data_IF_920822171519
#
_entry.id   IF_920822171519
#
_cell.length_a   1.000
_cell.length_b   1.000
_cell.length_c   1.000
_cell.angle_alpha   90.00
_cell.angle_beta   90.00
_cell.angle_gamma   90.00
#
_symmetry.space_group_name_H-M   'P 1'
#
loop_
_entity.id
_entity.type
_entity.pdbx_description
1 polymer ?
#
# COMPACT_ATOMS: atom_id res chain seq x y z
N UNK A 1 26.29 -6.04 -22.21
CA UNK A 1 25.64 -7.37 -21.51
C UNK A 1 24.46 -7.13 -21.04
N UNK A 2 23.14 -6.46 -21.06
CA UNK A 2 22.23 -6.11 -20.17
C UNK A 2 21.65 -7.51 -19.62
N UNK A 3 22.22 -7.67 -17.93
CA UNK A 3 21.59 -8.80 -17.46
C UNK A 3 20.20 -9.17 -17.45
N UNK A 4 19.48 -10.06 -17.65
CA UNK A 4 18.15 -10.36 -17.67
C UNK A 4 18.03 -10.60 -16.08
N UNK A 5 17.39 -9.36 -15.76
CA UNK A 5 16.65 -8.92 -14.43
C UNK A 5 15.98 -10.72 -14.34
N UNK A 6 15.68 -11.18 -12.98
CA UNK A 6 14.58 -12.41 -12.27
C UNK A 6 13.68 -11.69 -12.93
N UNK A 7 11.89 -12.46 -13.02
CA UNK A 7 10.91 -12.53 -12.56
C UNK A 7 10.69 -11.70 -11.34
N UNK A 8 11.38 -11.90 -10.12
CA UNK A 8 11.02 -11.91 -8.76
C UNK A 8 11.90 -10.21 -8.92
N UNK A 9 12.64 -9.64 -9.39
CA UNK A 9 13.78 -8.76 -9.45
C UNK A 9 12.37 -7.18 -10.43
N UNK A 10 12.16 -7.74 -11.37
CA UNK A 10 10.98 -7.28 -11.84
C UNK A 10 9.73 -6.83 -11.22
N UNK A 11 8.66 -8.03 -10.06
CA UNK A 11 7.40 -7.68 -9.15
C UNK A 11 8.40 -6.82 -8.34
N UNK A 12 9.65 -7.02 -7.64
CA UNK A 12 9.81 -5.94 -6.75
C UNK A 12 10.00 -4.78 -6.95
N UNK A 13 10.75 -4.19 -8.41
CA UNK A 13 10.93 -3.12 -9.09
C UNK A 13 9.85 -2.50 -8.60
N UNK A 14 8.45 -3.19 -9.91
CA UNK A 14 7.30 -2.74 -9.81
C UNK A 14 6.53 -2.02 -8.43
N UNK A 15 6.61 -3.39 -7.68
CA UNK A 15 5.90 -2.68 -6.50
C UNK A 15 6.85 -1.42 -5.79
N UNK A 16 7.93 -1.18 -5.70
CA UNK A 16 8.49 -0.14 -5.19
C UNK A 16 8.23 1.01 -6.02
N UNK A 17 8.24 0.89 -7.25
CA UNK A 17 7.61 2.20 -7.80
C UNK A 17 6.11 2.48 -7.81
N UNK A 18 5.22 1.44 -7.91
CA UNK A 18 3.88 1.89 -7.54
C UNK A 18 3.54 2.02 -6.00
N UNK A 19 4.24 2.05 -4.98
CA UNK A 19 4.16 2.29 -3.64
C UNK A 19 5.70 3.18 -3.31
N UNK A 20 6.04 4.18 -4.27
CA UNK A 20 7.30 5.05 -3.96
C UNK A 20 8.03 4.46 -2.90
N UNK A 21 8.97 3.40 -2.86
CA UNK A 21 9.62 2.57 -2.11
C UNK A 21 9.42 2.73 -0.53
N UNK A 22 8.39 3.05 0.18
CA UNK A 22 7.59 3.13 1.12
C UNK A 22 7.55 1.33 2.06
N UNK A 23 7.84 0.21 1.12
CA UNK A 23 7.79 -0.72 1.14
C UNK A 23 8.82 -1.38 2.29
N UNK A 24 10.25 -0.24 1.78
CA UNK A 24 11.00 -0.78 2.84
C UNK A 24 11.12 -0.18 4.17
N UNK A 25 10.52 0.99 4.43
CA UNK A 25 10.01 1.16 5.46
C UNK A 25 9.28 -0.07 6.51
N UNK A 26 8.75 -1.03 6.10
CA UNK A 26 7.66 -1.96 6.79
C UNK A 26 8.26 -3.41 7.06
N UNK A 27 9.28 -3.63 5.63
CA UNK A 27 9.00 -5.46 5.39
C UNK A 27 10.73 -5.19 5.22
N UNK A 28 11.42 -6.13 5.59
CA UNK A 28 12.41 -6.65 5.15
C UNK A 28 12.56 -7.32 3.66
N UNK A 29 14.17 -7.47 2.66
CA UNK A 29 14.18 -8.04 1.68
C UNK A 29 13.53 -9.29 1.50
N UNK A 30 13.48 -10.37 2.71
CA UNK A 30 13.59 -11.50 3.07
C UNK A 30 11.84 -11.72 2.46
N UNK A 31 11.05 -10.79 3.60
CA UNK A 31 9.67 -10.75 3.52
C UNK A 31 9.03 -10.11 1.75
N UNK A 32 9.63 -9.21 1.32
CA UNK A 32 9.44 -8.67 0.07
C UNK A 32 9.47 -9.58 -0.73
N UNK A 33 10.61 -10.59 -0.92
CA UNK A 33 11.07 -12.01 -1.54
C UNK A 33 10.10 -12.62 -1.35
N UNK A 34 9.09 -13.14 -0.46
CA UNK A 34 8.57 -14.30 0.09
C UNK A 34 6.88 -13.72 -0.89
N UNK A 35 6.63 -12.46 -0.87
CA UNK A 35 5.74 -11.79 -1.96
C UNK A 35 6.01 -12.08 -2.94
N UNK A 36 6.93 -11.58 -3.56
CA UNK A 36 7.19 -11.60 -5.27
C UNK A 36 7.34 -13.09 -5.53
N UNK A 37 7.65 -14.20 -4.51
CA UNK A 37 7.79 -15.46 -4.84
C UNK A 37 6.25 -16.16 -5.12
N UNK A 38 5.59 -15.52 -3.66
CA UNK A 38 4.02 -16.15 -3.96
C UNK A 38 3.14 -15.67 -5.34
N UNK A 39 3.61 -14.09 -5.29
CA UNK A 39 3.02 -13.57 -6.80
C UNK A 39 3.57 -14.04 -8.25
N UNK A 40 4.83 -14.70 -8.44
CA UNK A 40 5.27 -14.57 -9.57
C UNK A 40 4.40 -15.55 -10.61
N UNK A 41 3.76 -16.73 -10.16
CA UNK A 41 2.89 -17.51 -10.42
C UNK A 41 1.90 -17.09 -11.48
N UNK A 42 1.21 -15.76 -11.23
CA UNK A 42 0.23 -14.53 -11.38
C UNK A 42 0.71 -13.60 -12.12
N UNK A 43 1.66 -12.99 -12.16
CA UNK A 43 2.63 -12.37 -12.69
C UNK A 43 2.80 -12.44 -14.25
N UNK A 44 2.63 -10.76 -14.90
CA UNK A 44 3.07 -11.43 -16.11
C UNK A 44 3.19 -9.94 -16.11
N UNK A 45 3.86 -9.53 -18.00
CA UNK A 45 4.75 -8.59 -18.22
C UNK A 45 3.76 -7.20 -18.50
N UNK A 46 2.45 -7.68 -18.67
CA UNK A 46 0.82 -7.07 -18.95
C UNK A 46 0.44 -6.12 -17.51
N UNK A 47 1.26 -6.62 -16.38
CA UNK A 47 0.36 -6.53 -14.81
C UNK A 47 1.10 -5.12 -14.54
N UNK A 48 -0.34 -4.43 -14.13
CA UNK A 48 0.17 -2.74 -13.92
C UNK A 48 0.82 -2.79 -12.85
N UNK A 49 1.40 -1.56 -12.40
CA UNK A 49 1.87 -1.11 -11.15
C UNK A 49 0.60 -1.51 -9.66
N UNK A 50 -0.47 -1.11 -9.94
CA UNK A 50 -1.12 -1.16 -9.00
C UNK A 50 -1.79 -2.49 -8.87
N UNK A 51 -2.17 -3.44 -9.74
CA UNK A 51 -1.46 -4.76 -9.34
C UNK A 51 -1.46 -5.16 -8.71
N UNK A 52 -0.10 -5.15 -8.89
CA UNK A 52 1.47 -5.38 -7.84
C UNK A 52 1.05 -5.13 -6.42
N UNK A 53 0.46 -4.27 -6.50
CA UNK A 53 0.34 -3.41 -4.93
C UNK A 53 -0.89 -3.66 -4.35
N UNK A 54 -1.72 -4.00 -5.44
CA UNK A 54 -3.03 -4.73 -4.54
C UNK A 54 -3.04 -5.68 -4.17
N UNK A 55 -2.26 -7.13 -4.89
CA UNK A 55 -1.55 -7.94 -4.43
C UNK A 55 -0.66 -7.94 -3.48
N UNK A 56 -0.12 -7.25 -3.10
CA UNK A 56 0.78 -6.79 -1.76
C UNK A 56 0.07 -6.83 -0.94
N UNK A 57 -1.07 -6.17 -0.81
CA UNK A 57 -1.88 -5.55 -0.11
C UNK A 57 -2.57 -6.72 0.28
N UNK A 58 -3.34 -7.24 -0.24
CA UNK A 58 -3.50 -8.52 0.14
C UNK A 58 -3.25 -9.91 0.72
N UNK A 59 -1.97 -10.15 -0.08
CA UNK A 59 -0.62 -10.80 0.76
C UNK A 59 -0.99 -10.62 2.56
N UNK A 60 -0.62 -9.16 2.62
CA UNK A 60 -0.80 -9.09 4.17
C UNK A 60 -1.38 -8.96 5.26
N UNK A 61 -2.62 -8.92 4.17
CA UNK A 61 -3.88 -8.40 5.43
C UNK A 61 -4.34 -9.15 6.19
N UNK A 62 -4.22 -10.50 6.45
CA UNK A 62 -4.50 -11.50 7.30
C UNK A 62 -3.82 -11.95 8.00
N UNK A 63 -2.75 -11.09 8.61
CA UNK A 63 -0.91 -11.52 9.14
C UNK A 63 -1.33 -10.46 10.20
N UNK A 64 -0.11 -10.56 11.02
CA UNK A 64 0.64 -9.58 12.17
C UNK A 64 1.19 -8.52 11.27
N UNK A 65 1.04 -7.92 10.32
CA UNK A 65 2.11 -7.62 9.63
C UNK A 65 1.11 -6.52 8.18
N UNK A 66 0.02 -6.55 8.69
CA UNK A 66 -1.23 -5.10 7.64
C UNK A 66 -0.15 -4.57 7.41
N UNK A 67 -0.87 -3.73 6.10
CA UNK A 67 -0.64 -2.42 5.46
C UNK A 67 -1.94 -2.10 5.05
N UNK A 68 -2.19 -0.57 4.95
CA UNK A 68 -2.86 0.29 3.44
C UNK A 68 -2.14 1.11 2.40
N UNK A 69 -2.86 1.24 1.36
CA UNK A 69 -2.07 2.14 0.35
C UNK A 69 -2.84 3.54 0.40
N UNK A 70 -2.33 4.75 0.76
CA UNK A 70 -2.78 5.73 0.58
C UNK A 70 -3.47 6.17 -0.58
N UNK A 71 -4.65 6.29 -0.59
CA UNK A 71 -5.36 6.20 -2.08
C UNK A 71 -4.99 8.18 -2.62
N UNK A 72 -4.36 8.60 -2.10
CA UNK A 72 -3.75 9.97 -2.80
C UNK A 72 -2.38 9.63 -2.96
N UNK A 73 -1.28 9.57 -2.22
CA UNK A 73 0.28 9.46 -2.82
C UNK A 73 0.45 8.00 -3.31
N UNK A 74 -0.14 7.10 -3.09
CA UNK A 74 0.25 5.60 -3.27
C UNK A 74 1.13 5.06 -2.42
N UNK A 75 1.59 5.38 -1.04
CA UNK A 75 3.06 4.87 -0.39
C UNK A 75 2.02 3.84 1.06
N UNK A 76 2.55 2.97 0.91
CA UNK A 76 2.01 2.06 2.20
C UNK A 76 2.23 3.16 3.51
N UNK A 77 0.86 2.47 4.52
CA UNK A 77 0.87 2.88 5.93
C UNK A 77 0.50 2.04 6.75
N UNK A 78 1.24 2.22 7.95
CA UNK A 78 0.68 1.01 9.11
C UNK A 78 -0.28 1.87 9.98
N UNK A 79 -0.56 3.47 9.96
CA UNK A 79 -1.15 4.39 10.61
C UNK A 79 -1.90 5.53 9.59
N UNK A 80 -2.76 5.66 9.86
CA UNK A 80 -3.30 7.03 9.22
C UNK A 80 -4.45 7.05 9.52
N UNK A 81 -5.85 7.91 8.43
CA UNK A 81 -7.31 7.78 8.07
C UNK A 81 -7.57 6.90 7.35
N UNK A 82 -8.88 6.63 7.73
CA UNK A 82 -9.55 5.71 7.33
C UNK A 82 -10.92 6.06 7.03
N UNK A 83 -11.38 6.21 5.04
CA UNK A 83 -12.60 6.65 5.98
C UNK A 83 -13.80 5.46 4.86
N UNK A 84 -15.21 5.60 5.48
CA UNK A 84 -16.27 4.84 4.94
C UNK A 84 -15.71 2.79 4.84
N UNK A 85 -15.35 2.72 5.60
CA UNK A 85 -15.07 1.42 6.30
C UNK A 85 -13.97 0.55 5.28
N UNK A 86 -12.88 1.56 4.78
CA UNK A 86 -11.49 1.82 4.11
C UNK A 86 -12.09 1.49 2.29
N UNK A 87 -13.27 2.52 2.01
CA UNK A 87 -13.19 2.74 0.95
C UNK A 87 -12.24 3.79 0.68
N UNK A 88 -11.74 4.73 1.15
CA UNK A 88 -10.28 5.08 1.32
C UNK A 88 -9.30 5.29 2.61
N UNK A 89 -7.83 5.66 1.98
CA UNK A 89 -6.80 5.69 3.63
C UNK A 89 -6.17 6.65 3.29
N UNK A 90 -5.48 7.53 4.21
CA UNK A 90 -5.00 8.83 4.13
C UNK A 90 -3.72 8.61 4.91
N UNK A 91 -2.03 8.61 4.26
CA UNK A 91 -1.24 9.00 5.24
C UNK A 91 -0.74 9.85 5.95
N UNK A 92 -1.11 10.94 5.61
CA UNK A 92 -1.20 12.02 6.66
C UNK A 92 -2.31 12.93 6.07
N UNK A 93 -1.93 14.49 7.52
CA UNK A 93 -3.35 15.29 7.07
C UNK A 93 -3.11 16.08 5.04
N UNK A 94 -1.95 16.32 5.17
CA UNK A 94 -1.65 16.48 3.45
C UNK A 94 -2.67 15.60 2.99
N UNK A 95 -2.72 14.63 3.20
CA UNK A 95 -3.24 13.68 1.74
C UNK A 95 -4.98 13.75 2.35
N UNK A 96 -4.81 13.49 3.26
CA UNK A 96 -6.59 13.75 3.85
C UNK A 96 -7.36 14.81 3.21
N UNK A 97 -6.44 16.12 3.49
CA UNK A 97 -7.16 17.16 2.55
C UNK A 97 -6.84 18.01 1.79
N UNK A 98 -6.71 16.60 0.86
CA UNK A 98 -6.77 16.40 -0.88
C UNK A 98 -8.19 16.30 -1.04
N UNK A 99 -9.26 15.78 -0.37
CA UNK A 99 -10.16 15.12 -0.40
C UNK A 99 -11.25 15.82 0.79
N UNK A 100 -10.92 16.72 1.56
CA UNK A 100 -11.38 17.33 2.59
C UNK A 100 -10.89 18.59 2.48
N UNK A 101 -11.90 19.63 2.70
CA UNK A 101 -11.50 20.82 2.82
C UNK A 101 -10.75 21.49 3.73
N UNK A 102 -11.03 21.15 4.66
CA UNK A 102 -10.50 21.00 6.02
C UNK A 102 -10.48 20.15 7.17
N UNK A 103 -10.22 20.03 8.67
CA UNK A 103 -10.01 19.25 9.22
C UNK A 103 -11.04 19.12 9.92
N UNK A 104 -12.04 19.97 10.37
CA UNK A 104 -13.16 19.95 11.20
C UNK A 104 -13.76 19.53 10.10
N UNK A 105 -14.07 19.29 9.15
CA UNK A 105 -15.27 18.45 7.48
C UNK A 105 -14.72 16.82 8.34
N UNK A 106 -13.68 16.75 8.11
CA UNK A 106 -13.15 15.01 8.42
C UNK A 106 -13.62 15.35 9.98
N UNK A 107 -13.58 15.77 11.09
CA UNK A 107 -13.51 15.48 12.36
C UNK A 107 -15.12 15.45 12.70
N UNK A 108 -15.68 16.00 11.90
CA UNK A 108 -17.41 15.96 11.83
C UNK A 108 -18.04 14.69 10.88
N UNK A 109 -17.13 13.47 10.34
CA UNK A 109 -17.45 12.71 9.42
C UNK A 109 -16.88 11.54 10.80
N UNK A 110 -15.96 11.68 11.64
CA UNK A 110 -15.32 10.77 12.67
C UNK A 110 -16.49 10.18 13.32
N UNK A 111 -16.35 8.50 12.83
CA UNK A 111 -17.49 8.00 13.71
C UNK A 111 -16.72 6.34 13.51
N UNK A 112 -17.64 5.60 13.75
CA UNK A 112 -17.09 3.58 13.71
C UNK A 112 -16.80 3.55 11.66
N UNK A 113 -17.16 4.26 11.02
CA UNK A 113 -16.39 3.99 9.53
C UNK A 113 -15.38 4.94 9.37
N UNK A 114 -15.10 6.01 9.59
CA UNK A 114 -14.21 7.17 9.51
C UNK A 114 -13.68 7.48 10.98
N UNK A 115 -11.91 7.11 10.34
CA UNK A 115 -11.38 7.23 11.99
C UNK A 115 -10.07 7.26 11.72
N UNK A 116 -9.13 7.81 12.68
CA UNK A 116 -7.65 7.48 12.55
C UNK A 116 -7.51 6.05 13.29
N UNK A 117 -6.53 5.44 12.68
CA UNK A 117 -5.85 4.27 13.46
C UNK A 117 -4.36 3.89 13.02
N UNK A 118 -4.27 2.84 14.09
CA UNK A 118 -2.53 2.03 13.42
C UNK A 118 -3.11 0.81 13.36
N UNK A 119 -2.69 -0.13 12.80
CA UNK A 119 -2.70 -1.70 11.73
C UNK A 119 -1.82 -2.37 12.29
N UNK A 120 -1.55 -3.01 13.46
CA UNK A 120 -0.88 -4.19 13.64
C UNK A 120 -1.48 -5.26 13.69
#
# INVERSE_FOLDING_TARGET
METEQSTIQHILNQLNIAVKGSEEVYYTDKELRQFAHAFESKWTKESSDDEVADAFLEYWWDTDRPVRRCSVCGRLMRDGYCSDMGASYYCSDECLLHDYSDMNEWESQNNDQSYYTEWY
#
